data_IF_801594166132
#
_entry.id   IF_801594166132
#
_cell.length_a   1.000
_cell.length_b   1.000
_cell.length_c   1.000
_cell.angle_alpha   90.00
_cell.angle_beta   90.00
_cell.angle_gamma   90.00
#
_symmetry.space_group_name_H-M   'P 1'
#
loop_
_entity.id
_entity.type
_entity.pdbx_description
1 polymer ?
#
# COMPACT_ATOMS: atom_id res chain seq x y z
N UNK A 1 3.27 -9.61 -1.16
CA UNK A 1 3.34 -7.83 -0.62
C UNK A 1 5.10 -8.05 -0.65
N UNK A 2 5.92 -8.50 -0.12
CA UNK A 2 7.78 -8.61 0.18
C UNK A 2 7.84 -9.22 -1.03
N UNK A 3 7.69 -10.06 -2.18
CA UNK A 3 8.12 -10.86 -3.18
C UNK A 3 8.07 -9.27 -4.12
N UNK A 4 6.95 -8.32 -4.38
CA UNK A 4 6.94 -7.44 -5.18
C UNK A 4 7.53 -6.22 -4.65
N UNK A 5 8.20 -5.87 -3.39
CA UNK A 5 9.06 -4.62 -3.46
C UNK A 5 10.37 -5.09 -3.29
N UNK A 6 10.93 -5.94 -4.23
CA UNK A 6 12.65 -5.97 -4.28
C UNK A 6 12.96 -7.04 -3.17
N UNK A 7 12.05 -7.85 -2.43
CA UNK A 7 12.58 -8.75 -1.39
C UNK A 7 14.03 -8.12 -0.19
N UNK A 8 14.00 -8.87 0.56
CA UNK A 8 14.84 -8.49 1.96
C UNK A 8 16.51 -7.88 1.63
N UNK A 9 16.46 -6.63 0.32
CA UNK A 9 17.97 -6.29 0.09
C UNK A 9 17.86 -4.93 0.32
N UNK A 10 19.17 -4.76 0.86
CA UNK A 10 19.82 -3.60 1.01
C UNK A 10 19.86 -2.55 -0.54
N UNK A 11 18.80 -1.07 -1.20
CA UNK A 11 19.44 -0.95 -2.18
C UNK A 11 19.82 1.06 -1.46
N UNK A 12 20.69 1.46 -2.25
CA UNK A 12 21.10 2.81 -2.20
C UNK A 12 21.38 3.73 -3.64
N UNK A 13 20.67 3.87 -4.03
CA UNK A 13 20.16 4.61 -5.70
C UNK A 13 20.74 6.08 -5.32
N UNK A 14 22.06 6.42 -5.70
CA UNK A 14 22.36 7.93 -5.82
C UNK A 14 21.51 8.66 -6.31
N UNK A 15 20.43 9.66 -5.74
CA UNK A 15 19.95 10.76 -6.26
C UNK A 15 18.45 10.61 -5.91
N UNK A 16 18.56 9.10 -5.82
CA UNK A 16 16.81 8.67 -5.14
C UNK A 16 16.68 9.49 -3.56
N UNK A 17 15.14 10.58 -3.69
CA UNK A 17 14.85 11.22 -1.90
C UNK A 17 14.60 10.55 -1.69
N UNK A 18 14.21 9.01 -1.17
CA UNK A 18 14.06 7.73 -0.46
C UNK A 18 15.74 7.51 0.66
N UNK A 19 16.75 7.81 -0.31
CA UNK A 19 18.06 7.40 0.11
C UNK A 19 17.99 5.93 0.31
N UNK A 20 19.01 5.74 1.58
CA UNK A 20 19.31 3.85 1.48
C UNK A 20 17.69 3.30 2.11
N UNK A 21 17.25 1.84 1.15
CA UNK A 21 16.03 1.48 1.10
C UNK A 21 16.32 -0.26 1.89
N UNK A 22 15.56 -0.41 2.14
CA UNK A 22 15.58 -2.03 2.88
C UNK A 22 14.00 -2.68 2.90
N UNK A 23 14.18 -3.48 2.10
CA UNK A 23 12.59 -4.25 2.05
C UNK A 23 11.57 -3.57 1.85
N UNK A 24 11.92 -2.35 0.79
CA UNK A 24 11.07 -1.13 0.47
C UNK A 24 11.02 -0.42 1.69
N UNK A 25 11.53 -0.68 2.78
CA UNK A 25 11.20 0.70 3.92
C UNK A 25 12.74 1.65 3.78
N UNK A 26 12.07 3.00 3.30
CA UNK A 26 12.69 4.29 2.71
C UNK A 26 13.62 5.23 3.65
N UNK A 27 14.54 4.75 4.41
CA UNK A 27 15.51 5.59 5.03
C UNK A 27 15.11 7.09 5.69
N UNK A 28 15.15 8.02 4.60
CA UNK A 28 14.28 9.53 4.67
C UNK A 28 12.96 9.84 5.06
N UNK A 29 12.14 7.99 4.68
CA UNK A 29 11.04 8.34 5.28
C UNK A 29 10.40 7.87 6.26
N UNK A 30 11.45 7.00 6.73
CA UNK A 30 11.31 6.18 8.16
C UNK A 30 12.12 6.27 8.70
N UNK A 31 13.22 7.13 9.43
CA UNK A 31 14.75 7.36 9.52
C UNK A 31 14.81 6.34 11.53
N UNK A 32 13.60 6.49 12.21
CA UNK A 32 13.32 5.63 13.64
C UNK A 32 13.20 4.53 13.60
N UNK A 33 13.24 3.59 12.19
CA UNK A 33 12.96 2.43 11.93
C UNK A 33 13.92 1.35 12.50
N UNK A 34 13.90 0.79 13.66
CA UNK A 34 14.84 -0.53 14.49
C UNK A 34 15.52 -0.99 13.79
N UNK A 35 15.31 -1.65 12.25
CA UNK A 35 16.03 -1.95 11.38
C UNK A 35 17.33 -1.67 11.03
N UNK A 36 17.54 0.12 10.92
CA UNK A 36 19.17 0.71 10.47
C UNK A 36 19.55 0.30 11.67
N UNK A 37 19.52 0.08 12.47
CA UNK A 37 20.34 -0.08 13.51
C UNK A 37 21.69 -1.30 13.19
N UNK A 38 20.82 -2.63 12.28
CA UNK A 38 21.30 -3.25 12.29
C UNK A 38 21.93 -3.15 10.67
N UNK A 39 21.46 -2.43 9.53
CA UNK A 39 21.94 -1.85 8.55
C UNK A 39 23.71 -1.10 8.81
N UNK A 40 23.32 -0.34 9.79
CA UNK A 40 24.55 0.62 10.49
C UNK A 40 26.13 -0.11 10.96
N UNK A 41 25.22 -1.48 11.43
CA UNK A 41 26.32 -2.24 11.62
C UNK A 41 27.21 -3.20 10.37
N UNK A 42 26.88 -3.28 9.35
CA UNK A 42 26.95 -4.01 8.07
C UNK A 42 25.75 -5.65 8.32
N UNK A 43 24.99 -5.53 9.60
CA UNK A 43 24.33 -6.61 9.64
C UNK A 43 22.79 -6.77 8.90
N UNK A 44 22.40 -8.05 8.83
CA UNK A 44 20.89 -7.86 7.78
C UNK A 44 19.89 -7.88 8.88
N UNK A 45 19.24 -6.99 8.47
CA UNK A 45 17.86 -6.88 9.50
C UNK A 45 16.97 -8.21 9.79
N UNK A 46 16.63 -8.17 10.81
CA UNK A 46 15.73 -9.41 11.61
C UNK A 46 14.72 -9.19 10.42
N UNK A 47 13.93 -10.33 9.94
CA UNK A 47 12.68 -10.36 9.03
C UNK A 47 11.32 -10.15 10.18
N UNK A 48 11.46 -10.82 11.03
CA UNK A 48 10.05 -10.13 11.99
C UNK A 48 10.32 -8.48 12.46
N UNK A 49 11.20 -7.43 12.20
CA UNK A 49 11.06 -6.22 12.52
C UNK A 49 10.60 -5.44 11.48
N UNK A 50 10.78 -6.62 10.00
CA UNK A 50 10.07 -5.99 8.74
C UNK A 50 8.62 -6.18 8.60
N UNK A 51 8.74 -7.40 8.93
CA UNK A 51 7.47 -7.57 9.27
C UNK A 51 6.19 -7.17 10.14
N UNK A 52 6.61 -6.50 11.42
CA UNK A 52 6.29 -5.47 12.67
C UNK A 52 5.96 -4.21 11.90
N UNK A 53 6.79 -3.88 11.15
CA UNK A 53 6.87 -2.29 10.76
C UNK A 53 5.59 -2.15 9.66
N UNK A 54 5.20 -3.27 8.11
CA UNK A 54 4.48 -3.21 7.58
C UNK A 54 3.40 -3.31 8.47
N UNK A 55 3.01 -4.23 9.48
CA UNK A 55 1.83 -4.52 10.24
C UNK A 55 1.61 -3.23 11.41
N UNK A 56 1.91 -2.54 11.67
CA UNK A 56 2.01 -1.41 12.56
C UNK A 56 1.61 -0.06 11.70
N UNK A 57 2.04 -0.02 10.50
CA UNK A 57 2.25 1.49 9.96
C UNK A 57 1.32 1.41 8.32
N UNK A 58 0.87 -0.17 8.44
CA UNK A 58 -0.05 -0.14 7.24
C UNK A 58 -1.34 -1.16 7.26
N UNK A 59 -0.91 -2.63 7.86
CA UNK A 59 -1.79 -3.83 7.87
C UNK A 59 -2.98 -2.82 9.33
N UNK A 60 -2.53 -3.09 10.43
CA UNK A 60 -3.59 -2.18 11.39
C UNK A 60 -4.11 -1.11 11.00
N UNK A 61 -3.75 -0.18 10.05
CA UNK A 61 -4.45 0.82 9.47
C UNK A 61 -5.35 1.03 8.65
N UNK A 62 -5.81 -0.52 7.53
CA UNK A 62 -6.71 -0.29 7.64
C UNK A 62 -7.25 -1.84 8.07
N UNK A 63 -7.23 -2.23 9.43
CA UNK A 63 -7.91 -3.53 10.13
C UNK A 63 -7.66 -4.54 9.52
N UNK A 64 -6.95 -5.10 9.05
CA UNK A 64 -6.65 -6.26 7.41
C UNK A 64 -6.91 -7.16 8.51
N UNK A 65 -7.08 -7.37 10.08
CA UNK A 65 -7.46 -8.33 10.87
C UNK A 65 -8.88 -8.36 11.39
N UNK A 66 -9.77 -7.34 11.06
CA UNK A 66 -10.87 -7.92 10.94
C UNK A 66 -11.89 -7.88 9.59
N UNK A 67 -11.01 -7.69 8.70
CA UNK A 67 -11.72 -7.94 7.22
C UNK A 67 -12.14 -9.60 6.79
N UNK A 68 -12.98 -10.60 6.78
CA UNK A 68 -13.59 -11.72 6.74
C UNK A 68 -12.87 -12.30 5.64
N UNK A 69 -12.47 -11.41 4.26
CA UNK A 69 -12.05 -11.52 2.92
C UNK A 69 -10.90 -11.60 2.95
N UNK A 70 -9.71 -12.45 3.21
CA UNK A 70 -8.80 -12.47 2.88
C UNK A 70 -7.93 -11.45 1.62
N UNK A 71 -8.35 -11.96 0.67
CA UNK A 71 -8.36 -10.90 -0.96
C UNK A 71 -8.51 -9.05 -0.79
N UNK A 72 -9.47 -8.92 -0.11
CA UNK A 72 -10.02 -7.71 0.51
C UNK A 72 -9.13 -7.13 1.19
N UNK A 73 -8.68 -7.68 2.07
CA UNK A 73 -7.65 -6.99 2.96
C UNK A 73 -6.07 -7.01 2.31
N UNK A 74 -5.84 -8.32 1.86
CA UNK A 74 -4.41 -7.81 1.01
C UNK A 74 -4.40 -6.86 -0.62
N UNK A 75 -5.54 -6.69 -1.15
CA UNK A 75 -6.03 -5.51 -1.81
C UNK A 75 -5.83 -4.28 -1.06
N UNK A 76 -6.21 -3.60 -0.22
CA UNK A 76 -6.50 -2.82 0.75
C UNK A 76 -5.04 -2.63 1.15
N UNK A 77 -4.12 -3.22 1.75
CA UNK A 77 -3.17 -2.81 2.27
C UNK A 77 -1.85 -3.11 1.18
N UNK A 78 -1.89 -3.29 0.15
CA UNK A 78 -0.74 -3.48 -0.84
C UNK A 78 -1.31 -2.12 -1.45
N UNK A 79 -2.31 -1.33 -1.47
CA UNK A 79 -2.61 -0.23 -1.90
C UNK A 79 -2.15 0.89 -1.30
N UNK A 80 -2.74 0.53 0.43
CA UNK A 80 -1.83 1.53 1.51
C UNK A 80 -0.60 1.86 1.36
N UNK A 81 0.48 0.45 1.39
CA UNK A 81 1.95 0.59 1.38
C UNK A 81 2.07 1.41 0.37
N UNK A 82 2.10 1.21 -1.19
CA UNK A 82 2.01 2.49 -2.48
C UNK A 82 1.37 3.60 -2.22
N UNK A 83 0.36 3.91 -2.14
CA UNK A 83 -0.66 5.23 -1.70
C UNK A 83 -0.80 6.17 -0.65
N UNK A 84 -0.51 5.31 0.31
CA UNK A 84 -1.13 5.88 1.58
C UNK A 84 -2.36 5.08 2.24
N UNK A 85 -2.45 4.74 3.43
CA UNK A 85 -3.64 4.31 3.98
C UNK A 85 -4.83 4.76 4.05
N UNK A 86 -4.64 6.42 4.60
CA UNK A 86 -6.13 7.05 4.17
C UNK A 86 -6.37 6.97 2.63
N UNK A 87 -5.43 7.21 1.57
CA UNK A 87 -6.14 6.69 -0.07
C UNK A 87 -6.85 5.79 -0.04
N UNK A 88 -6.07 4.54 0.04
CA UNK A 88 -6.66 3.01 0.34
C UNK A 88 -8.13 3.12 0.61
N UNK A 89 -8.31 3.74 1.91
CA UNK A 89 -9.50 3.30 2.69
C UNK A 89 -10.40 4.33 1.78
N UNK A 90 -10.24 5.79 1.70
CA UNK A 90 -10.95 6.25 0.98
C UNK A 90 -11.63 5.69 -0.86
N UNK A 91 -10.85 5.21 -1.50
CA UNK A 91 -11.21 4.36 -2.80
C UNK A 91 -11.64 2.94 -2.14
N UNK A 92 -11.56 2.77 -1.48
CA UNK A 92 -12.11 1.50 -0.68
C UNK A 92 -14.01 1.42 -0.27
N UNK A 93 -13.68 2.43 0.43
CA UNK A 93 -15.22 3.41 0.97
C UNK A 93 -16.20 3.50 -0.09
N UNK A 94 -15.57 3.93 -1.05
CA UNK A 94 -16.19 4.61 -2.56
C UNK A 94 -16.94 3.01 -3.09
N UNK A 95 -16.10 1.59 -3.40
CA UNK A 95 -16.48 0.57 -4.00
C UNK A 95 -17.73 0.27 -3.28
N UNK A 96 -17.41 0.22 -1.51
CA UNK A 96 -18.63 -0.53 -0.58
C UNK A 96 -19.50 0.73 -0.71
N UNK A 97 -20.15 1.77 -1.44
CA UNK A 97 -20.38 3.01 -1.29
C UNK A 97 -21.25 3.25 0.29
N UNK A 98 -20.05 3.58 1.07
CA UNK A 98 -19.85 4.34 2.48
C UNK A 98 -19.29 5.41 2.43
N UNK A 99 -19.17 6.72 3.04
CA UNK A 99 -18.57 8.01 2.92
C UNK A 99 -17.07 7.73 3.06
N UNK A 100 -16.41 7.93 1.98
CA UNK A 100 -15.41 8.11 1.92
C UNK A 100 -14.46 9.41 3.08
N UNK A 101 -14.68 9.24 4.04
CA UNK A 101 -13.38 9.80 5.14
C UNK A 101 -12.04 9.25 4.87
N UNK A 102 -11.93 8.27 4.72
CA UNK A 102 -10.78 8.06 4.87
C UNK A 102 -10.39 7.07 6.25
N UNK A 103 -11.49 6.87 6.93
CA UNK A 103 -11.16 5.77 8.35
C UNK A 103 -12.07 4.69 8.45
N UNK A 104 -11.58 3.93 8.33
CA UNK A 104 -12.49 2.84 8.65
C UNK A 104 -12.97 2.25 10.23
N UNK A 105 -14.19 2.57 10.32
CA UNK A 105 -15.02 3.09 11.11
C UNK A 105 -16.25 1.14 10.96
N UNK A 106 -16.82 1.28 12.31
CA UNK A 106 -17.65 -0.09 11.92
C UNK A 106 -18.46 0.04 10.97
N UNK A 107 -18.84 0.95 10.31
CA UNK A 107 -20.55 1.17 9.23
C UNK A 107 -19.32 0.90 7.69
N UNK A 108 -18.04 1.19 7.67
CA UNK A 108 -17.13 0.80 6.94
C UNK A 108 -16.47 -0.64 6.76
N UNK A 109 -16.41 -1.10 8.10
CA UNK A 109 -15.74 -2.36 8.25
C UNK A 109 -16.95 -3.35 7.86
N UNK A 110 -18.48 -3.60 7.99
CA UNK A 110 -19.70 -3.91 7.97
C UNK A 110 -19.73 -4.09 6.42
N UNK A 111 -19.99 -2.81 5.36
CA UNK A 111 -19.42 -2.72 4.12
C UNK A 111 -18.76 -3.55 3.43
N UNK A 112 -17.44 -3.68 4.08
CA UNK A 112 -16.20 -4.06 3.22
C UNK A 112 -16.74 -5.73 3.64
N UNK A 113 -16.93 -5.89 4.64
CA UNK A 113 -17.01 -7.61 4.99
C UNK A 113 -18.48 -7.99 4.46
N UNK A 114 -19.90 -7.28 3.68
CA UNK A 114 -20.57 -7.34 3.02
C UNK A 114 -20.05 -8.01 1.41
N UNK A 115 -19.35 -7.35 1.19
CA UNK A 115 -18.86 -7.40 -0.32
C UNK A 115 -17.98 -8.96 -0.76
N UNK A 116 -18.86 -9.73 -1.65
CA UNK A 116 -17.63 -9.98 -2.53
C UNK A 116 -16.37 -9.55 -2.76
N UNK A 117 -15.15 -10.73 -2.79
CA UNK A 117 -14.12 -10.34 -3.15
C UNK A 117 -13.79 -9.99 -4.91
N UNK A 118 -15.08 -11.05 -5.42
CA UNK A 118 -14.79 -11.02 -7.07
C UNK A 118 -15.38 -9.44 -7.93
N UNK A 119 -15.72 -8.96 -6.72
CA UNK A 119 -16.67 -7.74 -7.15
C UNK A 119 -15.89 -6.80 -6.74
N UNK A 120 -15.34 -6.69 -5.37
CA UNK A 120 -14.31 -5.75 -4.67
C UNK A 120 -12.66 -5.86 -5.90
N UNK A 121 -12.81 -6.49 -6.14
CA UNK A 121 -11.33 -6.43 -6.83
C UNK A 121 -11.14 -5.40 -8.19
N UNK A 122 -11.96 -5.55 -9.27
CA UNK A 122 -12.20 -5.28 -10.08
C UNK A 122 -12.79 -3.88 -9.82
N UNK A 123 -13.73 -3.15 -9.09
CA UNK A 123 -14.01 -2.27 -9.16
C UNK A 123 -13.11 -1.25 -8.23
N UNK A 124 -12.43 -1.76 -6.99
CA UNK A 124 -11.60 -1.42 -6.36
C UNK A 124 -9.92 -0.66 -7.43
N UNK A 125 -9.85 -1.66 -8.55
CA UNK A 125 -8.75 -1.48 -9.76
C UNK A 125 -9.27 -0.16 -10.70
N UNK A 126 -10.78 0.16 -11.09
CA UNK A 126 -11.16 1.28 -12.17
C UNK A 126 -10.93 2.15 -11.02
N UNK A 127 -11.24 2.36 -9.37
CA UNK A 127 -11.09 3.01 -8.77
C UNK A 127 -9.63 3.94 -8.43
N UNK A 128 -8.60 2.80 -8.77
CA UNK A 128 -7.48 3.57 -8.80
C UNK A 128 -7.34 4.30 -10.32
N UNK A 129 -7.51 3.12 -10.88
CA UNK A 129 -6.93 4.24 -12.51
C UNK A 129 -7.67 5.46 -12.51
N UNK A 130 -9.00 5.57 -12.12
CA UNK A 130 -9.60 6.66 -11.95
C UNK A 130 -8.97 7.91 -11.33
N UNK A 131 -8.09 7.64 -9.77
CA UNK A 131 -7.50 8.52 -9.11
C UNK A 131 -6.26 8.68 -9.71
N UNK A 132 -5.25 7.67 -10.73
CA UNK A 132 -4.52 7.80 -11.70
C UNK A 132 -4.67 8.93 -12.68
N UNK A 133 -6.07 8.79 -13.43
CA UNK A 133 -6.08 9.81 -14.34
C UNK A 133 -5.97 10.98 -13.20
N UNK A 134 -6.75 11.75 -12.55
CA UNK A 134 -7.33 12.57 -11.76
C UNK A 134 -5.48 13.32 -11.36
N UNK A 135 -4.39 12.74 -10.85
CA UNK A 135 -3.28 12.79 -10.76
C UNK A 135 -2.46 13.75 -12.13
N UNK A 136 -2.76 12.72 -13.24
CA UNK A 136 -1.99 13.00 -13.93
C UNK A 136 -2.87 14.09 -14.94
N UNK A 137 -4.09 14.68 -14.35
CA UNK A 137 -4.76 15.75 -15.00
C UNK A 137 -4.24 16.71 -14.54
N UNK A 138 -4.01 16.63 -12.79
CA UNK A 138 -3.36 18.28 -12.26
C UNK A 138 -2.30 17.94 -12.20
N UNK A 139 -1.54 17.13 -12.92
CA UNK A 139 -0.02 17.53 -13.60
C UNK A 139 0.58 16.28 -14.07
N UNK A 140 0.44 16.94 -15.16
CA UNK A 140 0.96 16.14 -16.42
C UNK A 140 2.37 15.46 -16.66
N UNK A 141 3.16 16.10 -15.15
CA UNK A 141 4.30 15.19 -15.19
C UNK A 141 4.63 14.08 -15.01
N UNK A 142 3.54 13.46 -13.94
CA UNK A 142 2.95 12.56 -13.55
C UNK A 142 2.06 11.51 -14.53
N UNK A 143 2.66 11.96 -15.89
CA UNK A 143 1.93 10.96 -17.02
C UNK A 143 3.29 9.74 -17.21
N UNK A 144 4.44 9.74 -16.91
CA UNK A 144 5.84 9.02 -16.99
C UNK A 144 5.67 7.45 -16.32
N UNK A 145 4.88 7.95 -15.19
CA UNK A 145 4.23 6.44 -14.29
C UNK A 145 3.02 5.76 -14.76
N UNK A 146 2.46 6.45 -15.19
CA UNK A 146 1.16 6.45 -15.30
C UNK A 146 0.94 4.66 -15.99
N UNK A 147 1.77 4.14 -16.72
CA UNK A 147 2.07 3.05 -17.33
C UNK A 147 2.24 1.95 -16.51
N UNK A 148 3.53 2.23 -15.49
CA UNK A 148 3.55 1.60 -14.53
C UNK A 148 2.39 1.29 -13.24
N UNK A 149 1.65 2.26 -13.12
CA UNK A 149 0.50 2.43 -12.13
C UNK A 149 -0.59 1.31 -12.70
N UNK A 150 -0.88 1.76 -13.95
CA UNK A 150 -2.14 0.74 -14.60
C UNK A 150 -1.34 -0.92 -14.32
N UNK A 151 -0.14 -1.18 -14.83
CA UNK A 151 0.14 -2.59 -14.85
C UNK A 151 0.46 -3.04 -13.72
N UNK A 152 0.48 -2.45 -12.59
CA UNK A 152 0.27 -2.97 -11.18
C UNK A 152 -1.11 -3.11 -10.69
N UNK A 153 -1.65 -2.37 -11.06
CA UNK A 153 -3.69 -2.40 -11.23
C UNK A 153 -4.02 -3.67 -11.55
N UNK A 154 -3.39 -3.87 -12.92
CA UNK A 154 -4.01 -4.90 -13.47
C UNK A 154 -3.67 -6.32 -13.07
N UNK A 155 -2.05 -6.74 -12.54
CA UNK A 155 -1.76 -7.68 -11.68
C UNK A 155 -2.72 -7.83 -10.36
N UNK A 156 -2.91 -6.90 -10.00
CA UNK A 156 -3.76 -7.01 -8.49
C UNK A 156 -4.89 -7.32 -8.58
N UNK A 157 -5.29 -7.19 -9.56
CA UNK A 157 -6.78 -7.37 -9.84
C UNK A 157 -7.33 -8.78 -10.82
N UNK A 158 -5.96 -9.50 -11.24
CA UNK A 158 -6.22 -10.70 -11.46
C UNK A 158 -6.10 -11.93 -10.67
#
# INVERSE_FOLDING_TARGET
MLRNEGGYKLTDIKGDKGGQTYAGIARNRWPNWSGWLAVDRGEVPQTSLVRDFYRENFWNKVRGDELTHQGIAESLFDFAVNAGDRTAIKLAQIVAGVASDGVIGPKTLEALNALDVDYFRPYFALAKIARYRDIVTKDRSQGKFLLGWINRTLREAA
#
